data_IF_810489508749
#
_entry.id   IF_810489508749
#
_cell.length_a   1.000
_cell.length_b   1.000
_cell.length_c   1.000
_cell.angle_alpha   90.00
_cell.angle_beta   90.00
_cell.angle_gamma   90.00
#
_symmetry.space_group_name_H-M   'P 1'
#
loop_
_entity.id
_entity.type
_entity.pdbx_description
1 polymer ?
#
# COMPACT_ATOMS: atom_id res chain seq x y z
N UNK A 1 -17.26 14.50 -24.82
CA UNK A 1 -16.19 14.50 -23.49
C UNK A 1 -15.81 12.92 -23.64
N UNK A 2 -14.38 13.30 -23.67
CA UNK A 2 -13.22 12.05 -23.40
C UNK A 2 -13.48 11.57 -22.19
N UNK A 3 -14.14 10.25 -21.52
CA UNK A 3 -14.39 9.82 -20.32
C UNK A 3 -12.55 10.33 -19.32
N UNK A 4 -13.00 10.70 -18.08
CA UNK A 4 -12.17 10.63 -17.31
C UNK A 4 -11.33 9.33 -16.84
N UNK A 5 -9.59 9.41 -17.64
CA UNK A 5 -9.17 8.69 -17.47
C UNK A 5 -8.41 7.79 -15.97
N UNK A 6 -8.45 8.21 -15.35
CA UNK A 6 -8.07 8.03 -13.59
C UNK A 6 -8.80 7.86 -13.19
N UNK A 7 -8.90 6.71 -12.33
CA UNK A 7 -9.93 5.97 -11.64
C UNK A 7 -8.98 5.62 -10.35
N UNK A 8 -9.69 5.83 -8.85
CA UNK A 8 -8.96 5.29 -7.63
C UNK A 8 -9.67 4.55 -6.64
N UNK A 9 -11.02 4.10 -7.48
CA UNK A 9 -12.04 2.74 -6.54
C UNK A 9 -11.62 1.87 -6.61
N UNK A 10 -11.44 1.34 -8.15
CA UNK A 10 -10.94 0.02 -7.97
C UNK A 10 -9.33 -0.22 -8.34
N UNK A 11 -8.58 -1.76 -7.85
CA UNK A 11 -7.97 -2.24 -8.44
C UNK A 11 -7.71 -1.79 -10.36
N UNK A 12 -6.07 -1.19 -10.56
CA UNK A 12 -5.97 -1.64 -12.51
C UNK A 12 -6.16 -2.74 -12.93
N UNK A 13 -6.66 -2.92 -14.24
CA UNK A 13 -6.78 -4.18 -15.01
C UNK A 13 -6.41 -4.49 -16.10
N UNK A 14 -6.23 -3.21 -16.72
CA UNK A 14 -5.91 -2.92 -17.88
C UNK A 14 -3.97 -2.79 -17.71
N UNK A 15 -3.81 -3.84 -18.41
CA UNK A 15 -2.11 -4.01 -18.59
C UNK A 15 -1.60 -2.49 -18.98
N UNK A 16 -2.32 -1.76 -19.90
CA UNK A 16 -1.67 -0.74 -20.26
C UNK A 16 -1.82 0.61 -19.60
N UNK A 17 -2.34 0.33 -18.76
CA UNK A 17 -2.49 1.24 -17.73
C UNK A 17 -2.00 1.08 -16.34
N UNK A 18 -1.05 -0.21 -16.27
CA UNK A 18 -0.02 -0.50 -15.35
C UNK A 18 1.19 0.31 -15.29
N UNK A 19 1.37 1.09 -14.04
CA UNK A 19 2.44 1.94 -14.13
C UNK A 19 3.28 1.64 -13.16
N UNK A 20 4.51 2.03 -13.46
CA UNK A 20 5.81 1.45 -12.17
C UNK A 20 6.44 0.56 -12.02
N UNK A 21 6.64 -0.04 -10.70
CA UNK A 21 6.44 -1.29 -10.03
C UNK A 21 7.29 -2.42 -11.15
N UNK A 22 8.02 -1.88 -12.03
CA UNK A 22 9.10 -2.68 -12.94
C UNK A 22 9.89 -3.41 -12.12
N UNK A 23 10.84 -3.11 -10.97
CA UNK A 23 11.44 -3.89 -10.42
C UNK A 23 10.98 -4.74 -9.50
N UNK A 24 9.81 -4.53 -9.01
CA UNK A 24 9.09 -5.12 -8.21
C UNK A 24 9.06 -6.34 -8.97
N UNK A 25 7.82 -6.15 -10.10
CA UNK A 25 7.83 -7.37 -11.08
C UNK A 25 9.07 -8.12 -11.85
N UNK A 26 10.51 -7.35 -11.61
CA UNK A 26 11.56 -8.58 -12.29
C UNK A 26 11.77 -8.72 -10.69
N UNK A 27 12.37 -8.69 -9.75
CA UNK A 27 12.51 -9.61 -8.44
C UNK A 27 11.69 -10.62 -8.58
N UNK A 28 10.06 -10.63 -8.59
CA UNK A 28 8.90 -11.72 -8.30
C UNK A 28 9.54 -13.11 -9.47
N UNK A 29 9.14 -12.45 -10.50
CA UNK A 29 9.53 -12.63 -12.09
C UNK A 29 11.01 -13.99 -12.26
N UNK A 30 12.22 -13.23 -11.38
CA UNK A 30 13.02 -13.96 -11.69
C UNK A 30 12.93 -14.85 -10.33
N UNK A 31 12.11 -15.53 -9.06
CA UNK A 31 11.83 -15.73 -8.59
C UNK A 31 11.15 -16.84 -9.06
N UNK A 32 10.26 -16.74 -9.52
CA UNK A 32 9.45 -18.05 -9.90
C UNK A 32 10.05 -18.62 -11.49
N UNK A 33 10.86 -18.09 -11.92
CA UNK A 33 11.51 -18.63 -12.99
C UNK A 33 13.29 -19.20 -12.26
N UNK A 34 13.48 -19.19 -10.92
CA UNK A 34 13.91 -20.22 -10.85
C UNK A 34 14.25 -21.41 -10.76
N UNK A 35 15.23 -21.88 -10.33
CA UNK A 35 14.89 -23.56 -10.57
C UNK A 35 14.35 -24.50 -9.14
N UNK A 36 14.27 -23.98 -8.50
CA UNK A 36 13.31 -23.95 -7.09
C UNK A 36 11.75 -22.91 -6.79
N UNK A 37 11.11 -22.09 -8.19
CA UNK A 37 10.51 -21.67 -8.17
C UNK A 37 9.82 -21.06 -6.73
N UNK A 38 10.64 -19.91 -6.14
CA UNK A 38 10.87 -19.56 -5.13
C UNK A 38 9.31 -18.74 -4.89
N UNK A 39 9.12 -18.72 -3.55
CA UNK A 39 7.68 -18.22 -2.94
C UNK A 39 7.94 -16.47 -2.52
N UNK A 40 7.11 -15.48 -2.81
CA UNK A 40 7.33 -14.02 -2.55
C UNK A 40 5.94 -13.34 -1.49
N UNK A 41 6.52 -12.50 -0.59
CA UNK A 41 5.57 -11.78 0.09
C UNK A 41 5.76 -10.52 -0.09
N UNK A 42 4.33 -9.73 -1.00
CA UNK A 42 4.40 -8.70 -1.34
C UNK A 42 3.77 -7.71 0.03
N UNK A 43 4.60 -6.65 0.45
CA UNK A 43 4.48 -6.29 1.93
C UNK A 43 3.77 -4.68 1.44
N UNK A 44 2.80 -4.18 1.97
CA UNK A 44 2.85 -3.02 1.56
C UNK A 44 1.41 -2.29 2.32
N UNK A 45 1.18 -1.31 2.58
CA UNK A 45 0.29 -0.59 3.17
C UNK A 45 -1.25 -0.71 1.93
N UNK A 46 -2.59 -0.49 2.61
CA UNK A 46 -3.68 -0.63 1.83
C UNK A 46 -4.05 0.59 0.99
N UNK A 47 -4.33 0.07 -0.10
CA UNK A 47 -4.19 1.37 -1.51
C UNK A 47 -3.05 1.41 -2.20
N UNK A 48 -1.68 0.64 -1.75
CA UNK A 48 -0.29 1.27 -2.24
C UNK A 48 -0.34 0.14 -3.41
N UNK A 49 -1.26 -0.87 -4.03
CA UNK A 49 -1.45 -1.26 -4.97
C UNK A 49 -0.78 -2.71 -5.55
N UNK A 50 -1.01 -3.17 -4.51
CA UNK A 50 -0.38 -5.08 -4.02
C UNK A 50 -1.88 -5.90 -5.06
N UNK A 51 -3.11 -5.69 -4.87
CA UNK A 51 -4.06 -6.15 -5.76
C UNK A 51 -3.99 -6.11 -7.50
N UNK A 52 -3.42 -4.54 -7.70
CA UNK A 52 -3.36 -4.60 -9.28
C UNK A 52 -1.65 -4.80 -9.60
N UNK A 53 -1.16 -5.06 -8.86
CA UNK A 53 0.52 -5.79 -9.27
C UNK A 53 0.03 -7.32 -9.21
N UNK A 54 -0.59 -8.10 -8.58
CA UNK A 54 -0.95 -9.75 -8.60
C UNK A 54 -2.21 -9.80 -9.89
N UNK A 55 -3.07 -8.73 -10.08
CA UNK A 55 -4.29 -8.48 -11.45
C UNK A 55 -3.31 -8.29 -12.74
N UNK A 56 -1.93 -7.85 -12.65
CA UNK A 56 -0.94 -7.62 -13.75
C UNK A 56 -0.28 -8.98 -13.82
N UNK A 57 0.26 -9.29 -12.87
CA UNK A 57 0.96 -11.24 -13.34
C UNK A 57 -0.02 -12.19 -13.22
N UNK A 58 -1.05 -12.32 -12.98
CA UNK A 58 -2.02 -13.09 -13.68
C UNK A 58 -2.71 -12.95 -14.78
N UNK A 59 -2.74 -11.96 -15.68
CA UNK A 59 -2.77 -11.43 -16.94
C UNK A 59 -2.15 -12.15 -17.97
N UNK A 60 -2.54 -13.32 -18.90
CA UNK A 60 -1.53 -14.36 -19.63
C UNK A 60 -0.82 -13.52 -20.64
N UNK A 61 -1.62 -12.73 -21.25
CA UNK A 61 -0.57 -11.80 -22.03
C UNK A 61 0.81 -10.84 -21.86
N UNK A 62 0.70 -10.07 -20.66
CA UNK A 62 1.42 -9.99 -19.24
C UNK A 62 2.74 -11.00 -19.10
N UNK A 63 2.07 -11.98 -18.33
CA UNK A 63 2.85 -13.40 -18.37
C UNK A 63 3.83 -13.59 -19.05
N UNK A 64 3.15 -13.46 -20.25
CA UNK A 64 4.17 -14.08 -21.55
C UNK A 64 5.08 -13.59 -21.98
N UNK A 65 4.48 -11.83 -21.52
CA UNK A 65 6.02 -11.02 -21.96
C UNK A 65 7.10 -10.87 -21.23
N UNK A 66 6.38 -11.24 -19.72
CA UNK A 66 7.66 -11.26 -18.37
C UNK A 66 8.43 -12.50 -19.02
N UNK A 67 8.35 -13.62 -19.26
CA UNK A 67 8.65 -14.44 -19.23
C UNK A 67 8.21 -15.71 -18.64
N UNK A 68 6.84 -15.87 -18.36
CA UNK A 68 6.03 -16.67 -17.37
C UNK A 68 5.31 -17.16 -18.70
N UNK A 69 5.69 -18.00 -19.87
CA UNK A 69 4.16 -18.29 -20.80
C UNK A 69 3.02 -19.37 -20.26
N UNK A 70 2.18 -18.92 -20.50
CA UNK A 70 0.76 -20.00 -19.85
C UNK A 70 1.04 -21.87 -20.21
N UNK A 71 1.45 -22.13 -21.01
CA UNK A 71 2.47 -23.44 -21.25
C UNK A 71 3.14 -23.95 -20.27
N UNK A 72 3.90 -22.83 -19.48
CA UNK A 72 4.73 -23.75 -18.16
C UNK A 72 4.18 -23.11 -17.17
N UNK A 73 3.55 -21.80 -17.11
CA UNK A 73 3.23 -21.16 -15.68
C UNK A 73 1.68 -20.69 -15.97
N UNK A 74 1.00 -21.63 -14.46
CA UNK A 74 -0.67 -20.97 -14.62
C UNK A 74 -1.28 -20.43 -13.37
N UNK A 75 -1.28 -19.14 -13.44
CA UNK A 75 -1.78 -18.11 -12.29
C UNK A 75 -2.92 -18.29 -11.92
N UNK A 76 -2.84 -18.96 -10.94
CA UNK A 76 -4.46 -18.71 -9.71
C UNK A 76 -4.42 -17.84 -8.55
N UNK A 77 -5.30 -16.53 -9.21
CA UNK A 77 -5.34 -15.55 -8.28
C UNK A 77 -6.71 -15.95 -7.14
N UNK A 78 -6.63 -15.72 -6.11
CA UNK A 78 -7.19 -15.60 -4.90
C UNK A 78 -7.31 -14.66 -3.86
N UNK A 79 -8.89 -14.27 -3.96
CA UNK A 79 -8.86 -12.84 -3.11
C UNK A 79 -9.71 -13.51 -1.87
N UNK A 80 -8.88 -12.91 -0.48
CA UNK A 80 -9.77 -13.53 0.72
C UNK A 80 -10.11 -12.38 1.49
N UNK A 81 -10.14 -11.22 1.36
CA UNK A 81 -10.69 -9.57 1.63
C UNK A 81 -12.47 -10.85 1.89
N UNK A 82 -12.61 -10.31 3.57
CA UNK A 82 -13.90 -10.54 3.90
C UNK A 82 -13.75 -12.17 4.26
N UNK A 83 -13.27 -13.30 3.84
CA UNK A 83 -13.29 -14.39 4.16
C UNK A 83 -13.28 -14.91 5.74
N UNK A 84 -13.97 -14.60 6.67
CA UNK A 84 -13.44 -14.72 7.85
C UNK A 84 -13.54 -16.12 8.82
N UNK A 85 -14.86 -16.84 7.89
CA UNK A 85 -14.92 -17.82 8.55
C UNK A 85 -14.34 -19.17 7.12
N UNK A 86 -13.62 -18.73 6.55
CA UNK A 86 -13.34 -20.04 5.42
C UNK A 86 -12.29 -20.86 6.54
N UNK A 87 -12.50 -22.42 6.14
CA UNK A 87 -11.76 -23.44 6.31
C UNK A 87 -10.77 -23.69 5.36
N UNK A 88 -9.73 -24.98 5.93
CA UNK A 88 -8.68 -25.27 5.00
C UNK A 88 -9.93 -26.29 3.81
N UNK A 89 -10.24 -26.86 4.21
CA UNK A 89 -11.25 -27.28 3.03
C UNK A 89 -11.76 -26.55 1.81
N UNK A 90 -12.42 -25.61 2.20
CA UNK A 90 -13.04 -24.55 1.56
C UNK A 90 -12.04 -23.80 0.56
N UNK A 91 -10.36 -23.52 1.37
CA UNK A 91 -9.61 -22.70 0.63
C UNK A 91 -9.16 -23.98 -0.56
N UNK A 92 -8.84 -24.86 -0.56
CA UNK A 92 -8.37 -25.65 -1.35
C UNK A 92 -9.25 -26.26 -2.58
N UNK A 93 -10.63 -26.17 -2.05
CA UNK A 93 -11.31 -26.70 -3.02
C UNK A 93 -12.01 -25.63 -3.97
N UNK A 94 -11.78 -24.00 -3.65
CA UNK A 94 -11.59 -22.87 -4.16
C UNK A 94 -10.14 -22.85 -4.63
N UNK A 95 -8.93 -23.04 -4.27
CA UNK A 95 -7.57 -23.07 -5.58
C UNK A 95 -8.21 -24.15 -6.61
N UNK A 96 -8.64 -25.26 -5.66
CA UNK A 96 -8.56 -26.13 -7.14
C UNK A 96 -9.73 -25.99 -8.31
N UNK A 97 -10.78 -24.79 -7.70
CA UNK A 97 -11.73 -24.69 -8.97
C UNK A 97 -11.54 -23.69 -9.72
N UNK A 98 -10.31 -22.85 -9.09
CA UNK A 98 -9.44 -22.10 -9.94
C UNK A 98 -8.49 -22.57 -10.92
N UNK A 99 -7.61 -23.17 -10.18
CA UNK A 99 -6.69 -24.62 -11.22
C UNK A 99 -7.41 -24.85 -12.64
N UNK A 100 -8.45 -25.58 -12.19
CA UNK A 100 -9.27 -26.52 -12.95
C UNK A 100 -9.85 -25.78 -14.59
N UNK A 101 -10.25 -24.24 -14.16
CA UNK A 101 -10.54 -23.20 -15.15
C UNK A 101 -8.78 -22.93 -15.82
N UNK A 102 -8.35 -22.47 -14.90
CA UNK A 102 -6.86 -21.88 -15.70
C UNK A 102 -5.82 -23.13 -16.48
N UNK A 103 -6.15 -24.02 -16.18
CA UNK A 103 -5.25 -25.08 -16.92
C UNK A 103 -5.81 -25.46 -17.94
N UNK A 104 -4.62 -24.89 -19.42
CA UNK A 104 -5.07 -25.25 -20.76
C UNK A 104 -4.78 -26.95 -20.89
N UNK A 105 -4.56 -28.02 -20.25
CA UNK A 105 -4.72 -29.24 -20.75
C UNK A 105 -6.05 -30.24 -20.08
N UNK A 106 -6.29 -30.75 -21.30
CA UNK A 106 -7.60 -31.24 -20.39
C UNK A 106 -7.46 -32.33 -19.47
N UNK A 107 -6.71 -33.22 -19.83
CA UNK A 107 -6.37 -34.63 -18.84
C UNK A 107 -6.54 -33.98 -17.61
N UNK A 108 -5.42 -32.85 -17.44
CA UNK A 108 -5.42 -32.45 -15.56
C UNK A 108 -6.53 -31.32 -15.06
N UNK A 109 -7.28 -31.00 -15.95
CA UNK A 109 -8.24 -30.19 -15.89
C UNK A 109 -9.60 -31.60 -15.62
N UNK A 110 -9.61 -32.55 -15.92
CA UNK A 110 -10.23 -33.61 -15.91
C UNK A 110 -10.15 -34.44 -13.84
N UNK A 111 -8.74 -34.55 -14.15
CA UNK A 111 -8.10 -35.33 -12.67
C UNK A 111 -8.60 -33.94 -11.81
N UNK A 112 -8.62 -32.65 -11.69
CA UNK A 112 -8.37 -31.93 -10.49
C UNK A 112 -9.84 -32.15 -10.21
N UNK A 113 -11.04 -31.95 -11.62
CA UNK A 113 -12.82 -31.76 -11.11
C UNK A 113 -12.67 -33.49 -10.49
N UNK A 114 -12.27 -34.52 -10.69
CA UNK A 114 -12.27 -35.87 -10.02
C UNK A 114 -11.94 -35.41 -8.73
N UNK A 115 -10.95 -35.06 -8.04
CA UNK A 115 -10.19 -35.06 -6.80
C UNK A 115 -11.00 -33.87 -5.77
N UNK A 116 -11.85 -33.16 -6.56
CA UNK A 116 -12.65 -32.04 -6.01
C UNK A 116 -14.32 -32.81 -5.63
N UNK A 117 -14.61 -33.41 -6.95
CA UNK A 117 -15.76 -34.58 -6.50
C UNK A 117 -15.97 -35.38 -5.42
N UNK A 118 -14.77 -35.86 -5.14
CA UNK A 118 -14.23 -36.55 -4.06
C UNK A 118 -14.76 -35.77 -2.60
N UNK A 119 -14.78 -34.46 -2.49
CA UNK A 119 -15.61 -33.91 -1.53
C UNK A 119 -14.75 -33.93 -0.25
N UNK A 120 -14.13 -35.17 -0.36
CA UNK A 120 -12.92 -34.88 1.05
C UNK A 120 -11.44 -35.29 0.14
N UNK A 121 -10.83 -34.60 0.60
CA UNK A 121 -9.51 -34.97 0.25
C UNK A 121 -7.75 -34.56 1.34
N UNK A 122 -6.61 -35.18 1.37
CA UNK A 122 -5.97 -34.78 2.16
C UNK A 122 -4.71 -34.06 1.56
N UNK A 123 -3.31 -34.12 2.06
CA UNK A 123 -2.23 -33.42 1.86
C UNK A 123 -1.71 -34.30 0.91
N UNK A 124 -1.65 -35.99 0.71
CA UNK A 124 -1.39 -36.89 0.09
C UNK A 124 -1.95 -37.18 -1.11
N UNK A 125 -3.36 -36.23 -1.44
CA UNK A 125 -3.86 -36.45 -2.61
C UNK A 125 -3.71 -35.28 -3.18
N UNK A 126 -3.39 -34.01 -2.65
CA UNK A 126 -2.94 -33.04 -3.23
C UNK A 126 -1.52 -33.00 -3.47
N UNK A 127 -0.42 -33.75 -3.04
CA UNK A 127 1.09 -34.05 -3.48
C UNK A 127 0.68 -35.08 -4.56
N UNK A 128 0.00 -35.62 -4.53
CA UNK A 128 -0.14 -36.38 -5.83
C UNK A 128 -0.26 -35.94 -7.07
N UNK A 129 -1.44 -35.02 -7.33
CA UNK A 129 -2.29 -34.01 -7.73
C UNK A 129 -0.90 -32.72 -8.50
N UNK A 130 -0.50 -32.21 -7.47
CA UNK A 130 0.79 -31.56 -7.96
C UNK A 130 1.95 -31.89 -8.50
N UNK A 131 1.93 -33.46 -8.09
CA UNK A 131 3.74 -34.36 -8.90
C UNK A 131 2.97 -34.62 -10.21
N UNK A 132 1.87 -34.75 -10.98
CA UNK A 132 1.35 -35.06 -12.03
C UNK A 132 1.49 -33.47 -12.55
N UNK A 133 0.88 -32.29 -12.18
CA UNK A 133 0.89 -31.44 -12.81
C UNK A 133 2.30 -30.97 -13.43
N UNK A 134 3.16 -31.24 -12.60
CA UNK A 134 4.86 -30.76 -12.53
C UNK A 134 5.48 -31.49 -13.41
N UNK A 135 5.19 -33.26 -13.51
CA UNK A 135 5.24 -33.84 -14.85
C UNK A 135 4.98 -33.41 -16.09
N UNK A 136 4.26 -32.74 -16.10
CA UNK A 136 4.04 -32.32 -17.30
C UNK A 136 4.54 -30.85 -17.71
N UNK A 137 5.47 -30.40 -16.55
CA UNK A 137 6.07 -29.39 -17.02
C UNK A 137 5.31 -28.19 -17.03
N UNK A 138 4.50 -28.01 -15.71
CA UNK A 138 3.57 -26.90 -15.58
C UNK A 138 3.20 -26.64 -14.38
N UNK A 139 3.83 -24.87 -13.86
CA UNK A 139 4.29 -24.53 -12.45
C UNK A 139 2.67 -23.75 -12.35
N UNK A 140 2.35 -24.14 -11.08
CA UNK A 140 0.89 -23.35 -10.89
C UNK A 140 1.60 -22.35 -9.98
N UNK A 141 1.23 -21.35 -10.28
CA UNK A 141 1.54 -19.79 -9.21
C UNK A 141 0.34 -19.39 -8.51
N UNK A 142 0.00 -19.78 -6.94
CA UNK A 142 -0.82 -19.11 -6.09
C UNK A 142 -0.92 -17.43 -6.03
N UNK A 143 -1.38 -16.93 -6.46
CA UNK A 143 -1.08 -15.27 -6.09
C UNK A 143 -2.85 -15.25 -5.49
N UNK A 144 -2.24 -14.91 -4.17
CA UNK A 144 -3.01 -14.94 -2.46
C UNK A 144 -3.33 -13.56 -1.89
N UNK A 145 -4.23 -12.61 -2.83
CA UNK A 145 -4.33 -11.44 -2.71
C UNK A 145 -4.97 -11.71 -0.87
N UNK A 146 -4.44 -10.26 0.32
CA UNK A 146 -5.10 -10.32 1.54
C UNK A 146 -5.00 -11.10 2.25
N UNK A 147 -3.92 -12.11 1.97
CA UNK A 147 -3.68 -13.40 3.18
C UNK A 147 -3.65 -13.29 4.39
N UNK A 148 -3.29 -12.41 4.68
CA UNK A 148 -3.55 -11.74 6.22
C UNK A 148 -5.47 -12.25 6.71
N UNK A 149 -6.15 -12.56 6.13
CA UNK A 149 -7.57 -13.09 6.31
C UNK A 149 -7.20 -14.73 6.77
N UNK A 150 -6.05 -15.25 6.18
CA UNK A 150 -5.67 -16.76 6.38
C UNK A 150 -4.90 -16.81 7.42
N UNK A 151 -3.56 -16.13 7.58
CA UNK A 151 -2.89 -15.92 8.99
C UNK A 151 -3.33 -15.84 9.99
N UNK A 152 -4.45 -15.15 10.55
CA UNK A 152 -5.22 -14.63 10.98
C UNK A 152 -6.64 -15.38 11.61
N UNK A 153 -6.61 -16.30 10.85
CA UNK A 153 -8.05 -17.29 11.30
C UNK A 153 -7.99 -18.82 11.75
N UNK A 154 -8.85 -18.28 12.94
CA UNK A 154 -8.04 -19.75 13.82
C UNK A 154 -8.33 -21.16 13.46
N UNK A 155 -9.23 -20.83 12.27
CA UNK A 155 -9.00 -22.38 11.52
C UNK A 155 -7.86 -23.13 10.67
N UNK A 156 -7.12 -22.31 10.56
CA UNK A 156 -5.83 -22.11 9.77
C UNK A 156 -4.78 -22.88 11.14
N UNK A 157 -4.28 -23.91 11.20
CA UNK A 157 -3.06 -24.36 12.21
C UNK A 157 -2.21 -24.28 11.39
N UNK A 158 -1.25 -24.87 12.12
CA UNK A 158 0.58 -25.20 12.03
C UNK A 158 0.58 -26.43 10.88
N UNK A 159 -0.79 -27.71 11.04
CA UNK A 159 -0.62 -28.50 9.99
C UNK A 159 -0.72 -27.78 8.41
N UNK A 160 -1.65 -26.69 8.55
CA UNK A 160 -2.02 -25.97 6.85
C UNK A 160 -1.03 -25.58 6.36
N UNK A 161 -0.02 -24.58 7.35
CA UNK A 161 0.84 -23.84 6.77
C UNK A 161 1.83 -25.32 6.43
N UNK A 162 2.38 -26.06 7.53
CA UNK A 162 3.19 -27.06 7.44
C UNK A 162 2.89 -27.94 5.58
N UNK A 163 1.36 -27.88 5.44
CA UNK A 163 1.36 -28.86 4.37
C UNK A 163 1.65 -27.98 3.13
N UNK A 164 1.05 -26.54 3.08
CA UNK A 164 1.13 -25.35 2.35
C UNK A 164 2.80 -25.26 1.50
N UNK A 165 3.83 -24.97 2.69
CA UNK A 165 5.05 -25.24 3.00
C UNK A 165 5.64 -26.14 1.87
N UNK A 166 5.28 -27.60 2.67
CA UNK A 166 5.74 -29.09 1.54
C UNK A 166 5.29 -28.81 0.37
N UNK A 167 4.38 -28.55 0.15
CA UNK A 167 3.51 -28.48 -1.66
C UNK A 167 4.72 -26.98 -2.25
N UNK A 168 5.21 -26.15 -1.58
CA UNK A 168 5.43 -24.87 -1.97
C UNK A 168 7.23 -25.75 -2.58
N UNK A 169 7.54 -26.58 -1.73
CA UNK A 169 8.99 -26.74 -1.53
C UNK A 169 9.05 -27.87 -2.48
N UNK A 170 8.37 -29.16 -2.49
CA UNK A 170 8.46 -30.51 -3.16
C UNK A 170 7.99 -30.72 -3.94
N UNK A 171 6.90 -29.67 -4.22
CA UNK A 171 5.90 -29.90 -5.72
C UNK A 171 5.38 -28.39 -6.59
N UNK A 172 6.61 -27.31 -6.50
CA UNK A 172 6.33 -26.66 -7.55
C UNK A 172 5.69 -26.14 -7.56
N UNK A 173 4.73 -25.46 -6.26
CA UNK A 173 3.93 -24.58 -6.27
C UNK A 173 4.12 -23.23 -5.40
N UNK A 174 4.52 -22.42 -6.31
CA UNK A 174 5.35 -21.06 -5.72
C UNK A 174 4.04 -20.25 -5.11
N UNK A 175 4.26 -19.84 -4.43
CA UNK A 175 2.91 -18.65 -3.87
C UNK A 175 3.63 -17.31 -3.67
N UNK A 176 2.80 -16.08 -4.36
CA UNK A 176 2.85 -15.20 -4.32
C UNK A 176 1.96 -14.45 -3.31
N UNK A 177 2.13 -13.77 -2.05
CA UNK A 177 0.91 -13.38 -1.15
C UNK A 177 0.92 -12.00 -1.27
N UNK A 178 0.52 -11.27 -0.66
CA UNK A 178 0.18 -10.08 -0.15
C UNK A 178 -0.78 -9.66 0.65
N UNK A 179 0.21 -9.03 1.82
CA UNK A 179 -0.12 -8.20 2.94
C UNK A 179 0.03 -6.99 3.13
N UNK A 180 -0.65 -6.51 4.37
CA UNK A 180 -0.06 -4.79 4.84
C UNK A 180 0.66 -5.08 5.87
N UNK A 181 1.07 -6.14 6.23
CA UNK A 181 2.63 -6.62 7.06
C UNK A 181 3.10 -7.80 6.50
N UNK A 182 4.16 -8.25 7.21
CA UNK A 182 4.93 -9.25 7.15
C UNK A 182 4.04 -10.21 7.80
N UNK A 183 4.20 -11.44 7.45
CA UNK A 183 3.39 -12.76 7.45
C UNK A 183 3.52 -13.16 8.71
N UNK A 184 4.90 -12.88 9.19
CA UNK A 184 5.29 -13.61 10.59
C UNK A 184 4.44 -12.67 11.61
N UNK A 185 3.95 -11.17 11.41
CA UNK A 185 3.51 -10.40 12.46
C UNK A 185 2.02 -10.47 12.41
N UNK A 186 1.45 -11.45 11.61
CA UNK A 186 0.28 -11.10 11.13
C UNK A 186 -0.68 -12.42 11.86
N UNK A 187 0.28 -13.52 12.49
CA UNK A 187 0.07 -15.04 12.85
C UNK A 187 -1.11 -14.00 13.99
N UNK A 188 -2.35 -15.31 13.80
CA UNK A 188 -3.19 -15.31 15.76
C UNK A 188 -2.82 -16.01 16.92
N UNK A 189 -1.07 -16.66 16.63
CA UNK A 189 -0.83 -17.77 17.98
C UNK A 189 0.50 -17.15 17.48
N UNK A 190 1.44 -17.38 19.29
CA UNK A 190 3.03 -17.31 18.85
C UNK A 190 3.11 -18.95 18.38
N UNK A 191 2.47 -20.23 18.20
CA UNK A 191 3.24 -21.26 17.78
C UNK A 191 3.14 -20.96 16.30
N UNK A 192 2.37 -20.19 16.14
CA UNK A 192 2.39 -20.12 14.49
C UNK A 192 3.39 -18.97 13.69
N UNK A 193 3.63 -18.07 14.59
CA UNK A 193 5.25 -17.60 14.51
C UNK A 193 6.44 -18.16 14.28
N UNK A 194 6.31 -18.89 14.70
CA UNK A 194 7.10 -20.11 15.04
C UNK A 194 7.62 -20.93 13.98
N UNK A 195 6.44 -21.47 13.04
CA UNK A 195 6.48 -21.92 11.77
C UNK A 195 7.49 -21.92 10.68
N UNK A 196 8.18 -22.87 9.84
CA UNK A 196 9.09 -22.84 9.21
C UNK A 196 8.14 -22.23 7.84
N UNK A 197 6.96 -22.28 7.67
CA UNK A 197 6.28 -21.76 6.15
C UNK A 197 6.72 -20.35 6.29
N UNK A 198 6.84 -19.27 7.16
CA UNK A 198 7.63 -18.22 6.57
C UNK A 198 8.98 -17.89 6.44
N UNK A 199 9.68 -18.75 6.17
CA UNK A 199 11.00 -18.77 6.09
C UNK A 199 11.14 -18.93 4.33
N UNK A 200 10.06 -19.41 3.99
CA UNK A 200 10.01 -19.39 2.38
C UNK A 200 10.00 -18.18 1.33
N UNK A 201 9.66 -17.22 1.96
CA UNK A 201 9.21 -16.47 1.28
C UNK A 201 10.62 -15.18 1.44
N UNK A 202 10.80 -13.99 0.03
CA UNK A 202 11.37 -12.86 0.25
C UNK A 202 9.97 -11.93 0.41
N UNK A 203 10.43 -11.26 0.92
CA UNK A 203 9.84 -9.78 0.97
C UNK A 203 10.07 -8.81 0.13
N UNK A 204 8.82 -8.53 -0.36
CA UNK A 204 9.12 -7.33 -1.58
C UNK A 204 8.18 -6.37 -0.63
N UNK A 205 8.88 -4.79 -0.08
CA UNK A 205 7.85 -4.10 0.04
C UNK A 205 7.60 -2.89 -0.97
N UNK A 206 6.07 -2.69 -1.23
CA UNK A 206 6.11 -1.79 -2.11
C UNK A 206 5.42 -0.35 -1.64
N UNK A 207 6.23 0.52 -1.92
CA UNK A 207 6.93 1.79 -1.66
C UNK A 207 6.03 2.57 -2.30
N UNK A 208 5.55 4.00 -1.78
CA UNK A 208 4.90 5.38 -3.19
C UNK A 208 5.78 5.21 -4.30
N UNK A 209 5.04 5.11 -5.10
CA UNK A 209 6.24 6.21 -6.29
C UNK A 209 7.29 7.20 -6.51
N UNK A 210 7.88 7.25 -6.90
CA UNK A 210 8.74 7.78 -7.37
C UNK A 210 8.57 8.65 -8.54
N UNK A 211 8.78 10.14 -8.47
CA UNK A 211 8.76 11.63 -9.01
C UNK A 211 8.14 10.82 -10.42
N UNK A 212 9.11 10.14 -11.31
CA UNK A 212 9.58 9.49 -12.80
C UNK A 212 7.97 8.51 -12.50
N UNK A 213 7.82 7.77 -11.66
CA UNK A 213 6.68 6.81 -12.13
C UNK A 213 5.18 7.81 -12.16
N UNK A 214 5.37 9.13 -11.42
CA UNK A 214 4.04 9.62 -11.28
C UNK A 214 3.99 10.21 -12.52
N UNK A 215 4.92 11.22 -13.18
CA UNK A 215 5.36 11.47 -14.63
C UNK A 215 5.02 10.61 -15.59
N UNK A 216 5.06 9.14 -15.69
CA UNK A 216 5.17 8.50 -16.57
C UNK A 216 3.94 7.85 -16.58
N UNK A 217 2.79 8.05 -15.33
CA UNK A 217 1.69 7.66 -15.40
C UNK A 217 0.72 8.93 -15.67
N UNK A 218 0.84 9.97 -15.26
CA UNK A 218 -0.07 10.81 -15.81
C UNK A 218 0.09 11.02 -17.59
N UNK A 219 1.75 11.12 -17.68
CA UNK A 219 1.59 11.10 -19.57
C UNK A 219 1.06 10.06 -20.16
N UNK A 220 0.80 9.03 -19.48
CA UNK A 220 0.23 7.51 -20.24
C UNK A 220 -1.16 7.85 -20.10
N UNK A 221 -1.91 7.99 -18.77
CA UNK A 221 -2.87 8.27 -18.59
C UNK A 221 -3.69 9.74 -19.83
N UNK A 222 -2.78 10.49 -20.07
CA UNK A 222 -3.44 11.59 -20.46
C UNK A 222 -2.67 11.30 -22.43
N UNK A 223 -2.58 10.41 -22.63
CA UNK A 223 -2.39 10.37 -24.04
C UNK A 223 -3.44 9.99 -24.63
N UNK A 224 -3.80 10.62 -25.82
CA UNK A 224 -5.53 10.68 -26.83
C UNK A 224 -6.40 11.48 -25.95
N UNK A 225 -6.41 12.11 -24.92
CA UNK A 225 -7.67 12.85 -24.08
C UNK A 225 -7.90 14.16 -24.76
N UNK A 226 -6.74 14.65 -25.53
CA UNK A 226 -7.12 15.95 -25.71
C UNK A 226 -6.47 17.06 -24.62
N UNK A 227 -6.08 16.37 -23.32
CA UNK A 227 -6.23 17.19 -22.41
C UNK A 227 -4.18 17.06 -21.89
N UNK A 228 -4.09 18.10 -21.07
CA UNK A 228 -2.78 18.17 -20.49
C UNK A 228 -2.81 18.89 -19.20
N UNK A 229 -1.63 18.49 -18.35
CA UNK A 229 -1.14 18.84 -17.21
C UNK A 229 -0.13 19.89 -17.59
N UNK A 230 -0.41 21.16 -17.48
CA UNK A 230 0.90 22.01 -16.85
C UNK A 230 1.88 21.74 -15.62
N UNK A 231 3.33 21.96 -15.68
CA UNK A 231 3.80 21.35 -15.06
C UNK A 231 3.81 21.36 -13.09
N UNK A 232 2.85 22.63 -13.40
CA UNK A 232 2.47 23.07 -11.69
C UNK A 232 1.04 22.60 -11.29
N UNK A 233 0.50 21.77 -12.27
CA UNK A 233 -0.88 20.55 -12.06
C UNK A 233 -0.30 19.57 -11.71
N UNK A 234 0.84 18.68 -12.63
CA UNK A 234 1.55 17.45 -12.18
C UNK A 234 2.02 17.55 -10.82
N UNK A 235 2.26 18.96 -10.36
CA UNK A 235 3.38 19.17 -9.02
C UNK A 235 2.31 18.96 -8.43
N UNK A 236 1.31 19.69 -8.28
CA UNK A 236 -0.01 19.82 -7.31
C UNK A 236 -0.25 17.97 -7.41
N UNK A 237 -0.79 17.13 -8.23
CA UNK A 237 -0.77 16.33 -8.00
C UNK A 237 0.22 15.62 -7.16
N UNK A 238 1.45 16.10 -7.37
CA UNK A 238 2.17 14.85 -6.52
C UNK A 238 2.47 15.44 -4.98
N UNK A 239 2.16 16.88 -5.14
CA UNK A 239 2.08 17.29 -3.28
C UNK A 239 1.01 16.95 -2.93
N UNK A 240 -0.37 16.73 -3.55
CA UNK A 240 -1.51 15.82 -2.77
C UNK A 240 -1.31 14.25 -2.55
N UNK A 241 -0.75 13.78 -3.67
CA UNK A 241 -0.50 12.40 -3.51
C UNK A 241 0.35 11.59 -2.78
N UNK A 242 1.67 12.38 -2.67
CA UNK A 242 2.93 11.67 -1.98
C UNK A 242 3.83 10.55 -2.69
N UNK A 243 3.39 10.54 -4.67
CA UNK A 243 3.67 9.71 -4.87
C UNK A 243 2.92 8.13 -4.41
N UNK A 244 1.70 8.08 -3.68
CA UNK A 244 1.22 6.94 -3.33
C UNK A 244 -0.14 6.97 -4.36
N UNK A 245 -0.18 5.72 -4.88
CA UNK A 245 -0.61 5.47 -6.23
C UNK A 245 -2.10 5.52 -6.01
N UNK A 246 -2.76 5.22 -4.98
CA UNK A 246 -4.40 5.43 -4.95
C UNK A 246 -4.76 7.27 -4.50
N UNK A 247 -3.76 8.04 -4.00
CA UNK A 247 -3.85 9.36 -3.80
C UNK A 247 -3.20 9.85 -4.64
N UNK A 248 -2.19 9.51 -5.38
CA UNK A 248 -1.97 10.29 -6.93
C UNK A 248 -2.70 10.24 -8.41
N UNK A 249 -3.79 9.07 -8.16
CA UNK A 249 -4.68 8.61 -9.16
C UNK A 249 -5.70 9.50 -8.70
N UNK A 250 -6.30 9.88 -7.73
CA UNK A 250 -7.68 10.68 -7.14
C UNK A 250 -7.32 12.31 -7.11
N UNK A 251 -5.85 12.62 -7.00
CA UNK A 251 -5.50 13.80 -7.15
C UNK A 251 -5.57 14.41 -8.75
N UNK A 252 -5.10 13.18 -9.64
CA UNK A 252 -4.47 13.36 -11.27
C UNK A 252 -6.13 13.30 -11.69
N UNK A 253 -7.21 12.68 -11.12
CA UNK A 253 -8.75 12.54 -11.14
C UNK A 253 -9.26 14.01 -11.23
N UNK A 254 -9.36 14.63 -10.24
CA UNK A 254 -9.52 15.93 -9.94
C UNK A 254 -8.92 17.13 -10.76
N UNK A 255 -8.09 16.82 -10.55
CA UNK A 255 -7.17 18.13 -11.55
C UNK A 255 -8.00 17.67 -13.24
N UNK A 256 -8.09 16.18 -13.66
CA UNK A 256 -8.51 16.34 -14.61
C UNK A 256 -10.29 16.80 -15.27
N UNK A 257 -11.26 16.68 -14.07
CA UNK A 257 -12.50 16.91 -14.00
C UNK A 257 -12.14 18.86 -14.11
N UNK A 258 -11.15 19.18 -13.42
CA UNK A 258 -10.88 20.93 -13.28
C UNK A 258 -10.83 21.07 -14.69
N UNK A 259 -9.91 20.69 -15.34
CA UNK A 259 -9.12 21.16 -16.61
C UNK A 259 -10.36 20.77 -17.87
N UNK A 260 -11.13 19.90 -17.61
CA UNK A 260 -12.46 19.41 -18.41
C UNK A 260 -13.41 20.58 -18.48
N UNK A 261 -13.66 20.87 -16.85
CA UNK A 261 -14.56 22.37 -16.90
C UNK A 261 -13.83 23.64 -17.52
N UNK A 262 -13.38 23.78 -18.04
CA UNK A 262 -12.08 25.05 -18.07
C UNK A 262 -11.25 26.08 -17.23
N UNK A 263 -11.36 25.06 -16.05
CA UNK A 263 -10.62 26.00 -15.05
C UNK A 263 -9.60 26.02 -15.04
N UNK A 264 -8.80 27.10 -14.59
CA UNK A 264 -6.98 27.28 -14.06
C UNK A 264 -6.32 28.24 -13.13
N UNK A 265 -5.47 27.35 -13.17
CA UNK A 265 -4.62 28.77 -11.96
C UNK A 265 -4.73 28.38 -10.71
N UNK A 266 -5.60 29.42 -10.12
CA UNK A 266 -5.59 29.26 -8.14
C UNK A 266 -7.09 29.00 -8.19
N UNK A 267 -8.18 28.90 -8.92
CA UNK A 267 -9.84 28.19 -8.80
C UNK A 267 -9.50 26.69 -9.43
N UNK A 268 -8.92 26.18 -10.27
CA UNK A 268 -8.05 24.78 -10.36
C UNK A 268 -7.92 24.46 -9.12
N UNK A 269 -6.87 25.16 -8.43
CA UNK A 269 -5.93 24.48 -7.21
C UNK A 269 -7.17 24.56 -6.23
N UNK A 270 -7.94 25.81 -5.63
CA UNK A 270 -8.99 25.77 -4.98
C UNK A 270 -10.10 24.25 -5.02
N UNK A 271 -10.22 24.40 -6.15
CA UNK A 271 -11.56 23.11 -6.87
C UNK A 271 -11.02 21.53 -6.12
N UNK A 272 -9.56 21.46 -6.89
CA UNK A 272 -8.81 20.24 -6.69
C UNK A 272 -8.65 19.65 -5.11
N UNK A 273 -8.21 20.57 -4.15
CA UNK A 273 -7.68 20.16 -3.20
C UNK A 273 -9.53 20.20 -1.79
N UNK A 274 -10.23 20.99 -2.44
CA UNK A 274 -11.27 20.77 -1.42
C UNK A 274 -11.99 19.44 -1.94
N UNK A 275 -11.83 18.70 -3.04
CA UNK A 275 -12.11 17.71 -3.74
C UNK A 275 -11.51 16.40 -3.23
N UNK A 276 -10.15 16.72 -3.18
CA UNK A 276 -9.08 15.54 -2.66
C UNK A 276 -9.14 15.20 -0.90
N UNK A 277 -9.57 16.60 -0.22
CA UNK A 277 -9.34 16.44 1.23
C UNK A 277 -10.46 15.59 2.00
N UNK A 278 -12.08 16.58 1.07
CA UNK A 278 -13.36 15.80 1.13
C UNK A 278 -13.20 14.41 1.13
N UNK A 279 -12.26 13.68 0.07
CA UNK A 279 -12.33 12.12 0.00
C UNK A 279 -11.30 11.52 0.55
N UNK A 280 -10.63 11.92 0.80
CA UNK A 280 -8.79 11.37 1.31
C UNK A 280 -9.35 11.35 3.21
N UNK A 281 -9.99 11.94 3.51
CA UNK A 281 -10.43 12.30 4.90
C UNK A 281 -10.04 11.16 5.60
N UNK A 282 -11.28 9.87 4.78
CA UNK A 282 -11.51 8.55 5.79
C UNK A 282 -10.54 7.66 5.62
N UNK A 283 -9.37 7.68 4.75
CA UNK A 283 -8.23 7.00 4.53
C UNK A 283 -6.82 7.41 5.26
N UNK A 284 -6.94 8.60 5.75
CA UNK A 284 -5.82 9.51 6.90
C UNK A 284 -6.47 9.40 8.13
N UNK A 285 -7.86 9.00 7.98
CA UNK A 285 -7.88 8.22 9.46
C UNK A 285 -8.11 7.10 9.84
N UNK A 286 -8.01 6.40 8.53
CA UNK A 286 -7.76 4.70 8.86
C UNK A 286 -6.19 4.37 8.67
N UNK A 287 -5.23 5.38 8.26
CA UNK A 287 -4.26 5.50 8.63
C UNK A 287 -3.51 5.75 9.76
N UNK A 288 -4.01 7.00 10.18
CA UNK A 288 -3.38 7.32 11.79
C UNK A 288 -4.28 6.22 12.88
N UNK A 289 -5.23 6.14 12.78
CA UNK A 289 -5.97 5.09 13.65
C UNK A 289 -5.22 3.76 13.57
N UNK A 290 -4.23 3.30 12.70
CA UNK A 290 -3.86 2.39 12.47
C UNK A 290 -2.20 2.26 12.50
N UNK A 291 -1.59 3.89 13.02
CA UNK A 291 -0.39 3.84 13.53
C UNK A 291 0.07 3.70 15.00
N UNK A 292 0.72 3.46 15.51
CA UNK A 292 1.01 2.98 17.00
C UNK A 292 1.79 4.10 17.21
N UNK A 293 1.07 4.14 19.12
CA UNK A 293 1.83 5.52 19.45
C UNK A 293 2.69 6.12 19.68
N UNK A 294 3.87 5.79 19.67
CA UNK A 294 5.56 5.77 18.90
C UNK A 294 5.63 6.53 17.70
N UNK A 295 4.82 5.45 16.91
CA UNK A 295 5.12 5.85 15.59
C UNK A 295 4.44 7.44 15.41
N UNK A 296 3.05 7.88 15.68
CA UNK A 296 2.46 8.90 15.68
C UNK A 296 3.25 10.28 16.22
N UNK A 297 3.88 9.93 17.53
CA UNK A 297 4.67 10.70 18.04
C UNK A 297 5.97 11.04 17.22
N UNK A 298 6.79 10.09 16.60
CA UNK A 298 7.65 10.28 15.36
C UNK A 298 7.29 10.73 14.54
N UNK A 299 5.92 11.07 13.60
CA UNK A 299 5.25 11.91 12.38
C UNK A 299 4.95 13.24 13.10
N UNK A 300 4.84 13.41 14.13
CA UNK A 300 4.53 14.39 14.72
C UNK A 300 6.06 15.52 15.04
N UNK A 301 6.78 14.87 15.80
CA UNK A 301 8.40 14.96 15.52
C UNK A 301 8.72 15.67 14.05
N UNK A 302 8.73 14.86 13.08
CA UNK A 302 9.00 15.55 11.89
C UNK A 302 8.27 16.06 11.71
N UNK A 303 7.00 16.57 11.88
CA UNK A 303 6.57 18.08 11.17
C UNK A 303 6.70 19.21 12.13
N UNK A 304 7.18 19.12 13.17
CA UNK A 304 7.51 19.90 14.33
C UNK A 304 9.11 20.41 13.78
N UNK A 305 10.04 19.67 13.73
CA UNK A 305 11.19 19.92 13.30
C UNK A 305 11.34 20.22 11.98
N UNK A 306 10.51 19.66 11.09
CA UNK A 306 10.69 20.66 9.26
C UNK A 306 10.11 22.30 9.71
N UNK A 307 9.64 22.45 10.18
CA UNK A 307 9.21 24.02 10.48
C UNK A 307 9.72 24.66 11.26
N UNK A 308 10.76 24.61 12.03
CA UNK A 308 11.94 25.16 13.04
C UNK A 308 12.61 26.12 11.79
N UNK A 309 12.81 25.60 10.86
CA UNK A 309 13.99 26.46 10.38
C UNK A 309 13.54 27.67 9.02
N UNK A 310 13.99 28.13 9.17
CA UNK A 310 13.46 29.38 7.81
C UNK A 310 14.72 28.64 6.80
N UNK A 311 13.61 29.30 5.60
CA UNK A 311 14.53 28.58 4.08
C UNK A 311 15.90 28.15 3.87
N UNK A 312 17.00 27.43 3.32
CA UNK A 312 15.89 26.52 2.72
C UNK A 312 15.15 25.37 3.47
N UNK A 313 14.06 24.37 3.40
CA UNK A 313 13.29 23.59 3.99
C UNK A 313 14.30 22.58 4.27
N UNK A 314 14.74 22.07 5.31
CA UNK A 314 16.06 21.35 5.56
C UNK A 314 14.87 20.31 6.55
N UNK A 315 15.10 19.43 5.91
CA UNK A 315 14.33 17.90 6.32
C UNK A 315 15.17 17.34 7.46
N UNK A 316 14.26 16.96 8.76
CA UNK A 316 14.71 16.30 9.59
C UNK A 316 15.58 15.30 9.56
N UNK A 317 16.73 14.65 9.85
CA UNK A 317 17.31 13.19 9.70
C UNK A 317 16.73 12.23 11.12
N UNK A 318 17.35 11.22 10.85
CA UNK A 318 17.03 10.14 11.93
C UNK A 318 17.67 10.67 13.09
N UNK A 319 18.76 11.39 13.04
CA UNK A 319 19.14 11.77 14.49
C UNK A 319 18.65 13.31 14.95
N UNK A 320 17.91 13.86 14.10
CA UNK A 320 16.74 14.87 14.42
C UNK A 320 15.86 14.56 15.12
N UNK A 321 15.59 13.42 14.59
CA UNK A 321 13.94 12.67 15.16
C UNK A 321 14.59 12.09 16.28
N UNK A 322 15.49 11.39 16.96
CA UNK A 322 15.97 10.41 17.76
C UNK A 322 15.94 11.42 18.42
N UNK A 323 16.97 13.04 18.45
CA UNK A 323 17.07 13.41 19.67
C UNK A 323 15.29 13.99 20.04
N UNK A 324 14.33 14.39 19.55
CA UNK A 324 13.09 14.38 19.95
C UNK A 324 12.44 13.31 20.74
N UNK A 325 12.44 12.13 20.15
CA UNK A 325 11.75 10.66 20.32
C UNK A 325 12.99 9.58 20.31
N UNK A 326 13.29 8.92 21.26
CA UNK A 326 14.32 8.34 21.11
C UNK A 326 14.05 6.84 20.83
N UNK A 327 12.58 6.35 20.54
CA UNK A 327 12.17 5.55 19.71
C UNK A 327 12.12 5.78 18.06
N UNK A 328 12.50 6.95 17.91
CA UNK A 328 12.44 7.29 16.44
C UNK A 328 13.47 6.61 15.46
N UNK A 329 14.46 5.59 16.00
CA UNK A 329 15.25 4.74 15.19
C UNK A 329 14.85 3.62 14.58
N UNK A 330 13.17 2.79 15.55
CA UNK A 330 12.62 1.75 15.47
C UNK A 330 11.76 2.70 14.67
N UNK A 331 11.07 3.32 14.91
CA UNK A 331 9.73 3.69 14.23
C UNK A 331 10.12 4.31 12.53
N UNK A 332 10.88 5.22 12.32
CA UNK A 332 11.02 5.76 11.10
C UNK A 332 11.14 4.42 9.95
N UNK A 333 11.91 3.33 10.11
CA UNK A 333 11.93 2.37 9.32
C UNK A 333 10.79 1.47 8.77
N UNK A 334 9.57 1.42 9.79
CA UNK A 334 8.44 1.38 9.81
C UNK A 334 7.63 2.14 9.29
N UNK A 335 7.70 3.18 9.15
CA UNK A 335 7.12 4.44 8.69
C UNK A 335 7.36 4.61 7.48
N UNK A 336 8.62 4.28 7.11
CA UNK A 336 9.25 4.78 5.46
C UNK A 336 8.65 3.27 5.30
N UNK A 337 8.62 1.65 5.60
CA UNK A 337 7.85 0.82 4.72
C UNK A 337 6.58 0.76 4.70
N UNK A 338 5.64 1.32 5.49
CA UNK A 338 4.68 1.77 5.38
C UNK A 338 4.07 3.50 4.07
N UNK A 339 4.85 3.78 3.95
CA UNK A 339 5.10 5.00 3.16
C UNK A 339 4.24 6.34 3.71
N UNK A 340 4.21 6.02 5.46
CA UNK A 340 4.08 7.30 5.71
C UNK A 340 4.84 8.58 5.95
N UNK A 341 6.47 7.91 6.32
CA UNK A 341 7.50 8.93 6.07
C UNK A 341 7.97 8.55 4.35
N UNK A 342 8.48 9.61 3.91
CA UNK A 342 9.49 9.39 2.49
C UNK A 342 10.62 10.07 2.99
N UNK A 343 11.67 8.87 2.59
CA UNK A 343 13.19 9.81 2.37
C UNK A 343 13.73 9.79 1.50
N UNK A 344 13.91 11.21 1.90
CA UNK A 344 14.72 11.91 0.50
C UNK A 344 16.20 11.80 0.72
N UNK A 345 16.55 10.87 -0.33
CA UNK A 345 17.90 10.19 -1.04
C UNK A 345 19.17 11.49 -0.97
N UNK A 346 18.64 12.26 -1.41
CA UNK A 346 20.00 12.98 -1.20
C UNK A 346 20.29 13.98 -0.29
N UNK A 347 19.64 14.13 0.93
CA UNK A 347 19.69 14.72 2.58
C UNK A 347 19.54 14.04 3.30
N UNK A 348 19.12 12.76 2.84
CA UNK A 348 19.24 11.77 4.22
C UNK A 348 18.19 12.11 5.21
N UNK A 349 17.44 13.27 4.87
CA UNK A 349 16.10 13.69 5.66
C UNK A 349 14.32 13.09 5.35
N UNK A 350 13.88 13.30 6.08
CA UNK A 350 12.61 12.10 6.05
C UNK A 350 11.30 13.37 6.05
N UNK A 351 9.89 13.64 5.28
CA UNK A 351 8.92 14.35 5.10
C UNK A 351 7.94 13.05 5.34
N UNK A 352 6.78 13.76 5.64
CA UNK A 352 5.57 13.10 5.71
C UNK A 352 5.06 12.50 4.39
N UNK A 353 4.01 11.61 4.34
CA UNK A 353 3.59 11.04 2.81
C UNK A 353 3.05 12.46 1.82
N UNK A 354 2.47 12.89 2.26
CA UNK A 354 1.83 14.25 1.48
C UNK A 354 1.44 15.01 2.29
N UNK A 355 2.05 16.76 1.53
CA UNK A 355 1.07 17.89 2.16
C UNK A 355 -0.13 17.92 2.48
N UNK A 356 -0.84 16.91 2.06
CA UNK A 356 -2.22 16.84 2.40
C UNK A 356 -2.38 15.83 3.56
N UNK A 357 -1.39 15.22 3.38
CA UNK A 357 -1.75 14.42 5.36
C UNK A 357 -1.16 15.43 5.66
N UNK A 358 -0.08 15.92 5.90
CA UNK A 358 0.50 17.00 6.61
C UNK A 358 -0.39 17.99 7.76
N UNK A 359 -1.09 18.31 6.25
CA UNK A 359 -1.89 19.43 6.28
C UNK A 359 -3.90 18.67 7.61
N UNK A 360 -3.94 17.50 7.14
CA UNK A 360 -5.21 16.57 7.59
C UNK A 360 -4.68 16.60 9.31
N UNK A 361 -3.05 16.01 9.53
CA UNK A 361 -3.30 15.98 10.56
C UNK A 361 -3.10 17.31 11.46
N UNK A 362 -2.73 17.88 11.03
CA UNK A 362 -2.58 20.01 11.66
C UNK A 362 -3.93 20.16 12.01
N UNK A 363 -4.53 20.37 10.91
CA UNK A 363 -6.42 20.60 10.95
C UNK A 363 -7.22 19.74 12.17
N UNK A 364 -6.84 18.09 12.38
CA UNK A 364 -7.02 17.40 13.59
C UNK A 364 -6.86 18.04 14.88
N UNK A 365 -5.65 18.09 14.98
CA UNK A 365 -4.78 18.70 16.45
C UNK A 365 -5.90 19.89 16.44
N UNK A 366 -6.45 20.82 15.78
CA UNK A 366 -7.17 21.69 15.71
C UNK A 366 -8.75 21.34 16.68
N UNK A 367 -9.12 20.26 15.73
CA UNK A 367 -10.45 19.72 16.17
C UNK A 367 -10.56 20.09 17.81
N UNK A 368 -11.46 20.48 18.17
CA UNK A 368 -11.97 20.96 19.82
C UNK A 368 -12.57 19.67 20.12
N UNK A 369 -12.20 19.14 21.58
CA UNK A 369 -13.05 17.85 22.04
C UNK A 369 -14.15 18.16 21.67
N UNK A 370 -15.58 17.90 21.57
CA UNK A 370 -17.02 18.20 21.87
C UNK A 370 -17.83 17.33 20.55
N UNK A 371 -17.67 16.88 18.98
CA UNK A 371 -18.33 16.20 18.28
C UNK A 371 -18.67 15.00 18.42
N UNK A 372 -19.80 14.59 19.17
CA UNK A 372 -19.83 13.38 19.56
C UNK A 372 -20.19 11.96 18.75
N UNK A 373 -19.56 12.37 17.23
CA UNK A 373 -19.11 11.57 15.98
C UNK A 373 -18.28 11.50 15.87
N UNK A 374 -17.37 12.11 15.80
CA UNK A 374 -15.66 11.63 15.66
C UNK A 374 -15.07 10.33 16.02
N UNK A 375 -14.65 9.97 15.57
CA UNK A 375 -13.36 8.67 16.10
C UNK A 375 -12.56 9.71 16.35
N UNK A 376 -11.74 9.38 17.96
CA UNK A 376 -10.99 10.30 18.78
C UNK A 376 -9.84 10.83 17.76
N UNK A 377 -10.12 12.12 17.94
CA UNK A 377 -8.95 13.03 16.78
C UNK A 377 -7.46 13.42 17.68
N UNK A 378 -7.00 13.66 16.57
CA UNK A 378 -5.26 13.73 17.27
C UNK A 378 -4.88 14.40 18.33
N UNK A 379 -5.56 15.53 18.68
CA UNK A 379 -6.28 16.47 19.26
C UNK A 379 -6.51 15.47 21.32
N UNK A 380 -7.65 14.72 21.20
CA UNK A 380 -8.07 14.20 22.04
C UNK A 380 -7.15 12.96 22.46
N UNK A 381 -6.44 12.18 21.30
CA UNK A 381 -5.08 10.98 21.51
C UNK A 381 -4.08 11.98 22.53
N UNK A 382 -3.67 13.38 22.17
CA UNK A 382 -2.52 13.75 22.80
C UNK A 382 -3.01 14.36 24.00
N UNK A 383 -4.05 14.60 24.27
CA UNK A 383 -4.95 15.08 25.37
C UNK A 383 -5.01 13.46 26.76
N UNK A 384 -5.32 13.06 25.94
CA UNK A 384 -5.74 11.43 26.66
C UNK A 384 -4.17 10.83 27.33
N UNK A 385 -3.05 11.65 27.03
CA UNK A 385 -1.68 10.95 26.75
C UNK A 385 -1.68 9.36 26.54
N UNK A 386 -2.48 9.22 25.12
CA UNK A 386 -2.30 7.69 24.04
C UNK A 386 -2.95 6.76 24.94
N UNK A 387 -3.58 5.89 24.69
CA UNK A 387 -4.79 5.06 24.90
C UNK A 387 -3.88 3.74 25.46
N UNK A 388 -2.95 4.02 25.22
CA UNK A 388 -1.88 2.32 26.19
C UNK A 388 -0.72 3.03 27.01
N UNK A 389 -1.08 2.65 28.22
CA UNK A 389 0.05 3.35 29.47
C UNK A 389 1.01 2.86 29.13
N UNK A 390 2.09 3.35 27.98
CA UNK A 390 3.42 3.50 27.69
C UNK A 390 4.16 4.44 28.65
N UNK A 391 4.96 3.89 29.67
CA UNK A 391 5.59 5.01 30.25
C UNK A 391 6.37 6.38 29.93
N UNK A 392 7.34 5.75 28.74
CA UNK A 392 7.89 6.87 27.68
C UNK A 392 6.95 8.26 27.08
N UNK A 393 5.73 7.21 26.81
CA UNK A 393 4.74 8.71 26.06
C UNK A 393 4.63 9.28 27.40
N UNK A 394 3.69 8.71 28.67
CA UNK A 394 3.38 9.84 29.73
C UNK A 394 4.16 10.95 30.08
N UNK A 395 5.39 10.52 29.81
CA UNK A 395 6.83 11.36 30.11
C UNK A 395 7.13 12.40 29.34
N UNK A 396 6.83 11.99 28.01
CA UNK A 396 7.26 12.82 26.26
C UNK A 396 6.47 13.57 26.24
N UNK A 397 4.62 13.15 26.13
CA UNK A 397 4.08 14.18 25.90
C UNK A 397 3.37 15.64 26.61
N UNK A 398 3.66 15.64 27.75
CA UNK A 398 4.23 16.62 28.24
C UNK A 398 4.70 17.81 27.78
N UNK A 399 6.24 17.17 27.97
CA UNK A 399 7.20 18.11 27.26
C UNK A 399 7.05 18.34 25.91
N UNK A 400 6.99 17.36 24.83
CA UNK A 400 6.94 18.05 23.80
C UNK A 400 5.41 18.90 23.65
N UNK A 401 3.97 18.65 24.08
CA UNK A 401 3.01 19.23 24.19
C UNK A 401 3.66 21.11 24.42
N UNK A 402 4.12 21.46 25.58
CA UNK A 402 5.34 22.41 25.85
C UNK A 402 5.86 23.34 25.47
N UNK A 403 6.88 22.10 24.36
CA UNK A 403 8.07 22.94 23.48
C UNK A 403 7.13 23.23 22.07
N UNK A 404 6.69 22.04 21.74
CA UNK A 404 6.33 22.03 19.95
C UNK A 404 4.93 22.34 19.87
N UNK A 405 3.68 22.14 20.51
CA UNK A 405 2.24 22.67 20.48
C UNK A 405 2.09 23.63 20.15
N UNK A 406 2.74 24.61 20.88
CA UNK A 406 2.79 26.51 19.88
C UNK A 406 2.83 26.76 18.64
N UNK A 407 3.85 25.89 18.64
CA UNK A 407 4.55 25.97 17.34
C UNK A 407 3.11 25.12 16.00
N UNK A 408 3.15 24.03 16.31
CA UNK A 408 2.16 23.31 15.43
C UNK A 408 0.70 23.74 15.79
N UNK A 409 0.44 24.16 16.96
CA UNK A 409 -1.15 24.94 16.86
C UNK A 409 -1.03 26.60 15.97
N UNK A 410 0.19 27.18 16.29
CA UNK A 410 -0.17 28.19 15.26
C UNK A 410 0.29 27.84 13.89
N UNK A 411 1.09 26.75 13.39
CA UNK A 411 1.28 25.90 11.84
C UNK A 411 -0.54 25.49 11.48
N UNK A 412 -1.50 24.98 12.10
CA UNK A 412 -2.72 24.66 12.10
C UNK A 412 -3.44 25.78 11.15
N UNK A 413 -3.36 26.95 11.76
CA UNK A 413 -3.85 28.12 11.91
C UNK A 413 -3.63 28.82 10.43
N UNK A 414 -1.93 28.78 9.95
CA UNK A 414 -1.83 29.19 8.66
C UNK A 414 -1.71 28.21 7.58
N UNK A 415 -1.62 27.15 7.37
CA UNK A 415 -1.85 26.07 6.61
C UNK A 415 -2.98 25.76 5.62
N UNK A 416 -4.24 25.90 6.40
CA UNK A 416 -5.38 27.07 5.78
C UNK A 416 -5.16 27.65 4.44
N UNK A 417 -4.44 28.64 4.78
CA UNK A 417 -4.53 29.80 4.28
C UNK A 417 -3.07 30.37 3.23
N UNK A 418 -1.99 29.19 3.72
CA UNK A 418 -0.64 29.16 3.03
C UNK A 418 -1.31 27.76 1.45
N UNK A 419 -1.58 26.78 1.61
CA UNK A 419 -1.62 26.63 1.15
C UNK A 419 -2.56 26.64 -0.45
N UNK A 420 -4.01 26.86 -0.09
CA UNK A 420 -4.36 28.12 -1.06
C UNK A 420 -3.82 29.44 -1.54
N UNK A 421 -2.56 29.94 -0.22
CA UNK A 421 -2.20 30.81 -0.96
C UNK A 421 -1.09 30.52 -0.75
N UNK A 422 0.04 29.70 -0.64
CA UNK A 422 1.61 29.40 -1.40
C UNK A 422 1.42 28.95 -2.52
N UNK A 423 0.77 27.78 -3.63
CA UNK A 423 0.17 27.55 -4.31
C UNK A 423 -0.41 28.83 -5.27
N UNK A 424 -1.14 29.27 -4.52
CA UNK A 424 -1.73 30.49 -5.40
C UNK A 424 -0.78 31.83 -5.37
N UNK A 425 -0.12 31.70 -4.22
CA UNK A 425 0.87 32.83 -4.12
C UNK A 425 1.68 32.73 -4.96
N UNK A 426 2.40 31.46 -5.28
CA UNK A 426 3.44 31.53 -6.00
C UNK A 426 3.06 31.19 -7.43
N UNK A 427 2.27 31.18 -7.48
CA UNK A 427 1.20 30.93 -9.33
C UNK A 427 0.86 32.48 -9.62
N UNK A 428 0.61 33.49 -8.25
CA UNK A 428 0.35 35.22 -8.99
C UNK A 428 1.45 35.67 -8.70
N UNK A 429 2.32 35.53 -8.06
CA UNK A 429 3.89 35.98 -7.80
C UNK A 429 5.04 35.88 -8.85
N UNK A 430 4.61 35.10 -9.59
CA UNK A 430 5.67 34.51 -10.84
C UNK A 430 4.97 35.05 -11.98
N UNK A 431 4.07 35.59 -12.29
CA UNK A 431 3.67 37.09 -13.06
C UNK A 431 3.85 36.16 -14.39
N UNK A 432 2.39 35.21 -14.60
CA UNK A 432 2.09 35.49 -15.85
C UNK A 432 0.68 35.64 -15.51
N UNK A 433 0.22 36.44 -16.17
CA UNK A 433 -1.11 37.54 -16.67
C UNK A 433 -0.38 37.97 -17.42
#
# INVERSE_FOLDING_TARGET
MTPNPFSFGNPIREPARFVGRSEELRQIVNRLRSSAHESTSIVGERRIGKTSLLKHLENNAVAQSLGLPPDQFCMVYMDFQGLTDITPDRFWQRVLQKLERAICKPQLSADIKQLRAQGAFDLFDLEDLFAMIADEALTPVLLLDEFEYITQNPNFGSDFFGGLRALAIHQNLPLVTATRRELVDLCHSEELKGSPFFNIFANIVLRPFYHEDVQALLQGYLEGTGISFAEKEAELVLKLGGGYPFFTQMAAYYTYEARAAGLSGAELVARVCSQFDAQAEAHFTYMWSHTNESEKITLLSDMALSRQKPTPKTLPTLENLAAVHRRAHLDVPELVKRGLLIENKLTGGYELLSASFERWIAHELLASPGDEDSQATVGEWLESGGKDNFEPAANFLPKFKKKYWPMLSGFAKDISLELIGSLAFEILAKGII
#
